data_IF_968980559695
#
_entry.id   IF_968980559695
#
_cell.length_a   1.000
_cell.length_b   1.000
_cell.length_c   1.000
_cell.angle_alpha   90.00
_cell.angle_beta   90.00
_cell.angle_gamma   90.00
#
_symmetry.space_group_name_H-M   'P 1'
#
loop_
_entity.id
_entity.type
_entity.pdbx_description
1 polymer ?
#
# COMPACT_ATOMS: atom_id res chain seq x y z
N UNK A 1 -25.54 37.63 -8.03
CA UNK A 1 -24.06 37.02 -7.55
C UNK A 1 -23.40 36.26 -8.03
N UNK A 2 -23.66 34.93 -8.60
CA UNK A 2 -22.60 34.53 -9.99
C UNK A 2 -23.01 34.90 -11.02
N UNK A 3 -23.77 35.31 -11.61
CA UNK A 3 -23.78 36.11 -13.24
C UNK A 3 -23.13 37.34 -12.87
N UNK A 4 -23.03 38.21 -12.44
CA UNK A 4 -22.45 39.40 -11.81
C UNK A 4 -20.46 39.31 -12.40
N UNK A 5 -20.18 37.73 -11.65
CA UNK A 5 -19.06 37.60 -11.55
C UNK A 5 -18.55 37.00 -12.79
N UNK A 6 -19.27 36.10 -13.96
CA UNK A 6 -19.10 35.75 -15.06
C UNK A 6 -18.80 36.68 -15.84
N UNK A 7 -20.22 38.17 -15.65
CA UNK A 7 -19.94 39.10 -16.79
C UNK A 7 -18.59 40.55 -16.30
N UNK A 8 -18.24 39.92 -15.41
CA UNK A 8 -16.35 40.40 -14.56
C UNK A 8 -15.35 39.47 -15.22
N UNK A 9 -15.36 38.73 -15.66
CA UNK A 9 -14.46 37.58 -16.07
C UNK A 9 -14.56 37.89 -17.54
N UNK A 10 -15.56 37.84 -18.40
CA UNK A 10 -15.74 37.84 -19.49
C UNK A 10 -15.49 39.29 -20.19
N UNK A 11 -15.02 40.35 -19.49
CA UNK A 11 -14.76 41.58 -19.53
C UNK A 11 -13.44 41.86 -19.44
N UNK A 12 -12.85 41.20 -18.29
CA UNK A 12 -11.80 41.21 -17.98
C UNK A 12 -10.58 40.67 -19.21
N UNK A 13 -11.39 39.75 -19.70
CA UNK A 13 -10.35 38.90 -21.13
C UNK A 13 -10.75 39.18 -22.62
N UNK A 14 -11.18 40.29 -22.40
CA UNK A 14 -11.55 40.92 -23.68
C UNK A 14 -10.83 42.68 -23.86
N UNK A 15 -9.90 42.85 -22.62
CA UNK A 15 -9.02 43.81 -22.78
C UNK A 15 -7.67 43.65 -23.18
N UNK A 16 -7.21 42.15 -23.14
CA UNK A 16 -5.55 41.34 -23.51
C UNK A 16 -5.26 41.42 -24.76
N UNK A 17 -4.39 42.01 -25.14
CA UNK A 17 -3.45 41.86 -26.32
C UNK A 17 -3.71 40.28 -27.04
N UNK A 18 -3.69 40.39 -28.38
CA UNK A 18 -3.95 39.08 -29.22
C UNK A 18 -2.69 38.11 -28.58
N UNK A 19 -1.86 38.75 -28.48
CA UNK A 19 -0.35 37.53 -28.45
C UNK A 19 -0.67 36.98 -26.87
N UNK A 20 -1.03 37.63 -25.80
CA UNK A 20 -1.54 37.33 -23.98
C UNK A 20 -2.61 36.65 -24.27
N UNK A 21 -3.49 36.50 -24.75
CA UNK A 21 -4.86 35.31 -25.22
C UNK A 21 -4.19 34.27 -25.60
N UNK A 22 -3.08 34.11 -26.38
CA UNK A 22 -2.30 33.27 -27.35
C UNK A 22 -1.92 32.42 -26.30
N UNK A 23 -1.27 33.73 -25.15
CA UNK A 23 -0.01 32.70 -23.90
C UNK A 23 -0.87 31.99 -23.24
N UNK A 24 -2.05 32.72 -22.99
CA UNK A 24 -3.15 32.16 -21.82
C UNK A 24 -4.09 30.87 -22.45
N UNK A 25 -4.11 30.90 -23.86
CA UNK A 25 -5.20 29.94 -24.32
C UNK A 25 -4.16 28.31 -24.50
N UNK A 26 -2.45 28.77 -24.49
CA UNK A 26 -1.92 27.75 -24.74
C UNK A 26 -1.60 27.57 -23.69
N UNK A 27 -1.16 28.04 -22.23
CA UNK A 27 -1.34 27.78 -21.05
C UNK A 27 -2.32 27.03 -20.54
N UNK A 28 -3.51 27.38 -20.83
CA UNK A 28 -4.96 26.69 -20.38
C UNK A 28 -4.60 25.10 -20.97
N UNK A 29 -4.43 25.53 -22.33
CA UNK A 29 -4.45 23.84 -22.92
C UNK A 29 -3.29 23.00 -22.72
N UNK A 30 -1.92 23.67 -22.53
CA UNK A 30 -1.10 22.66 -21.70
C UNK A 30 -1.66 22.47 -20.60
N UNK A 31 -2.61 23.02 -19.53
CA UNK A 31 -3.04 22.18 -18.51
C UNK A 31 -4.26 21.64 -18.50
N UNK A 32 -4.99 21.76 -19.12
CA UNK A 32 -6.28 21.22 -20.07
C UNK A 32 -5.42 19.49 -20.79
N UNK A 33 -4.59 19.62 -21.20
CA UNK A 33 -3.90 18.61 -21.94
C UNK A 33 -2.57 17.43 -21.47
N UNK A 34 -2.52 17.95 -20.28
CA UNK A 34 -1.73 16.75 -19.37
C UNK A 34 -2.78 15.42 -18.96
N UNK A 35 -2.48 14.76 -19.75
CA UNK A 35 -3.09 13.28 -19.71
C UNK A 35 -2.22 12.94 -18.63
N UNK A 36 -3.85 12.81 -17.59
CA UNK A 36 -3.06 12.08 -16.26
C UNK A 36 -3.11 10.95 -16.46
N UNK A 37 -1.71 10.29 -16.05
CA UNK A 37 -1.70 8.46 -16.04
C UNK A 37 -2.27 8.25 -14.72
N UNK A 38 -2.73 6.83 -14.45
CA UNK A 38 -2.39 6.23 -12.97
C UNK A 38 -1.05 5.52 -13.01
N UNK A 39 -0.71 5.15 -12.22
CA UNK A 39 0.63 4.35 -11.73
C UNK A 39 -0.24 3.31 -10.92
N UNK A 40 -0.33 1.85 -11.40
CA UNK A 40 -0.61 0.45 -10.79
C UNK A 40 -0.02 0.08 -10.34
N UNK A 41 -0.04 -0.40 -8.88
CA UNK A 41 1.40 -1.04 -8.09
C UNK A 41 0.71 -2.54 -7.55
N UNK A 42 1.81 -3.32 -8.11
CA UNK A 42 1.14 -4.52 -8.08
C UNK A 42 1.81 -5.58 -6.93
N UNK A 43 2.12 -5.50 -5.96
CA UNK A 43 3.18 -5.88 -5.12
C UNK A 43 2.42 -7.84 -4.43
N UNK A 44 3.33 -8.72 -5.80
CA UNK A 44 2.56 -10.31 -5.16
C UNK A 44 3.68 -10.70 -4.85
N UNK A 45 3.56 -12.00 -4.79
CA UNK A 45 4.26 -12.72 -3.17
C UNK A 45 5.67 -13.30 -3.94
N UNK A 46 5.93 -13.31 -5.03
CA UNK A 46 7.40 -13.36 -5.80
C UNK A 46 8.30 -12.80 -6.25
N UNK A 47 7.20 -11.28 -6.47
CA UNK A 47 7.65 -10.17 -7.97
C UNK A 47 6.91 -8.83 -7.05
N UNK A 48 7.54 -7.50 -7.04
CA UNK A 48 6.83 -6.57 -7.04
C UNK A 48 6.58 -5.75 -9.02
N UNK A 49 5.67 -5.19 -9.13
CA UNK A 49 5.19 -4.83 -10.73
C UNK A 49 4.52 -3.72 -10.64
N UNK A 50 5.06 -2.74 -11.52
CA UNK A 50 4.43 -0.98 -11.56
C UNK A 50 3.63 -0.81 -13.25
N UNK A 51 2.52 -0.75 -13.14
CA UNK A 51 2.14 -0.30 -14.84
C UNK A 51 1.58 1.05 -14.83
N UNK A 52 1.83 1.67 -15.50
CA UNK A 52 1.23 2.91 -16.19
C UNK A 52 0.11 2.73 -16.72
N UNK A 53 -1.09 2.99 -16.39
CA UNK A 53 -2.39 3.53 -17.57
C UNK A 53 -2.71 4.64 -18.15
N UNK A 54 -3.09 4.99 -19.31
CA UNK A 54 -3.86 6.30 -19.45
C UNK A 54 -4.90 6.20 -18.97
N UNK A 55 -5.31 7.39 -19.74
CA UNK A 55 -6.98 7.69 -19.65
C UNK A 55 -8.11 6.53 -20.46
N UNK A 56 -7.60 6.24 -21.22
CA UNK A 56 -8.32 5.53 -22.05
C UNK A 56 -8.02 3.57 -21.46
N UNK A 57 -7.54 3.36 -20.17
CA UNK A 57 -7.53 2.32 -20.00
C UNK A 57 -6.15 1.19 -20.26
N UNK A 58 -5.29 2.04 -21.39
CA UNK A 58 -4.36 1.32 -21.83
C UNK A 58 -3.19 0.78 -21.20
N UNK A 59 -2.39 0.17 -21.16
CA UNK A 59 -1.01 0.07 -20.29
C UNK A 59 -0.23 0.61 -21.16
N UNK A 60 0.23 1.74 -20.94
CA UNK A 60 1.44 2.24 -21.78
C UNK A 60 2.79 1.93 -20.94
N UNK A 61 3.26 1.48 -19.84
CA UNK A 61 4.57 1.10 -19.34
C UNK A 61 4.16 0.01 -18.38
N UNK A 62 5.45 -0.89 -18.41
CA UNK A 62 5.71 -1.77 -16.85
C UNK A 62 6.56 -1.96 -16.83
N UNK A 63 7.34 -2.49 -15.81
CA UNK A 63 8.36 -3.11 -14.71
C UNK A 63 7.86 -3.99 -14.13
N UNK A 64 8.92 -5.09 -13.97
CA UNK A 64 8.52 -5.87 -12.39
C UNK A 64 10.01 -6.42 -12.26
N UNK A 65 10.02 -6.50 -10.93
CA UNK A 65 11.47 -7.33 -9.97
C UNK A 65 10.96 -8.04 -9.52
N UNK A 66 11.86 -9.73 -9.33
CA UNK A 66 11.23 -10.32 -8.10
C UNK A 66 12.52 -10.16 -7.07
N UNK A 67 11.67 -10.57 -6.03
CA UNK A 67 12.80 -10.50 -5.02
C UNK A 67 13.30 -11.82 -4.31
N UNK A 68 14.24 -12.02 -3.21
CA UNK A 68 14.22 -13.00 -2.61
C UNK A 68 13.02 -13.66 -1.51
N UNK A 69 12.72 -15.09 -1.54
CA UNK A 69 12.12 -15.82 -0.56
C UNK A 69 12.78 -16.44 0.47
N UNK A 70 12.75 -16.18 1.31
CA UNK A 70 13.21 -16.40 2.72
C UNK A 70 12.61 -17.75 3.27
N UNK A 71 13.17 -18.68 3.51
CA UNK A 71 12.75 -19.81 4.40
C UNK A 71 13.54 -20.73 4.99
N UNK A 72 13.43 -20.27 6.04
CA UNK A 72 14.61 -20.36 7.35
C UNK A 72 14.29 -21.49 8.39
N UNK A 73 13.38 -22.05 8.28
CA UNK A 73 12.10 -23.87 8.51
C UNK A 73 11.30 -24.23 7.79
N UNK A 74 11.69 -25.69 7.78
CA UNK A 74 10.56 -26.28 7.22
C UNK A 74 8.58 -25.29 7.34
N UNK A 75 8.36 -25.19 6.33
CA UNK A 75 6.72 -24.09 6.67
C UNK A 75 6.72 -22.88 7.32
N UNK A 76 8.13 -22.37 7.38
CA UNK A 76 8.42 -21.17 7.44
C UNK A 76 8.87 -20.09 6.41
N UNK A 77 8.12 -19.18 5.92
CA UNK A 77 8.02 -17.97 4.98
C UNK A 77 8.13 -16.71 5.15
N UNK A 78 9.36 -16.20 4.88
CA UNK A 78 9.74 -14.24 5.34
C UNK A 78 10.05 -14.30 3.96
N UNK A 79 9.82 -12.51 3.91
CA UNK A 79 10.56 -11.27 2.85
C UNK A 79 11.06 -10.80 4.10
N UNK A 80 11.94 -10.13 3.25
CA UNK A 80 12.66 -8.95 3.67
C UNK A 80 11.91 -7.69 3.13
N UNK A 81 11.15 -6.81 3.95
CA UNK A 81 10.16 -5.36 3.94
C UNK A 81 10.98 -4.74 3.39
N UNK A 82 12.13 -4.08 3.55
CA UNK A 82 13.59 -3.54 2.61
C UNK A 82 13.46 -3.48 1.52
N UNK A 83 13.84 -5.46 0.90
CA UNK A 83 13.59 -5.56 -0.34
C UNK A 83 12.05 -5.22 -0.55
N UNK A 84 11.22 -5.68 -0.13
CA UNK A 84 9.63 -5.39 -0.61
C UNK A 84 9.76 -3.96 -1.10
N UNK A 85 9.76 -2.98 -0.04
CA UNK A 85 10.25 -1.32 -0.21
C UNK A 85 11.00 -1.36 -1.52
N UNK A 86 12.25 -1.78 -1.78
CA UNK A 86 13.35 -1.84 -2.90
C UNK A 86 12.82 -1.49 -4.26
N UNK A 87 12.35 -3.15 -4.30
CA UNK A 87 11.42 -3.41 -5.31
C UNK A 87 10.52 -2.80 -6.09
N UNK A 88 9.53 -2.54 -5.26
CA UNK A 88 8.40 -2.23 -5.53
C UNK A 88 8.49 -0.46 -6.00
N UNK A 89 9.75 0.28 -5.38
CA UNK A 89 9.75 1.63 -5.71
C UNK A 89 10.39 1.79 -6.93
N UNK A 90 11.66 0.68 -6.92
CA UNK A 90 12.19 0.62 -8.41
C UNK A 90 11.72 0.08 -9.70
N UNK A 91 11.00 -0.57 -9.78
CA UNK A 91 9.86 -0.67 -10.71
C UNK A 91 8.99 0.32 -10.80
N UNK A 92 8.65 1.05 -9.75
CA UNK A 92 7.62 2.55 -10.09
C UNK A 92 8.39 3.83 -10.42
N UNK A 93 9.62 3.70 -10.21
CA UNK A 93 10.24 4.54 -10.96
C UNK A 93 10.49 4.24 -12.26
N UNK A 94 11.12 3.24 -12.45
CA UNK A 94 11.61 2.35 -14.05
C UNK A 94 10.15 2.27 -14.88
N UNK A 95 8.68 1.43 -14.21
CA UNK A 95 7.71 2.18 -15.39
C UNK A 95 7.61 3.84 -15.37
N UNK A 96 7.72 4.53 -14.77
CA UNK A 96 7.40 6.43 -15.26
C UNK A 96 8.47 6.43 -16.19
N UNK A 97 9.97 6.12 -16.49
CA UNK A 97 10.81 6.53 -17.18
C UNK A 97 10.46 5.37 -18.54
N UNK A 98 10.02 4.30 -18.71
CA UNK A 98 9.76 3.48 -20.07
C UNK A 98 8.69 4.53 -20.53
N UNK A 99 7.40 5.38 -20.00
CA UNK A 99 6.77 6.30 -20.69
C UNK A 99 6.88 7.04 -20.59
N UNK A 100 8.13 7.93 -20.12
CA UNK A 100 8.79 8.92 -20.96
C UNK A 100 8.03 10.19 -20.25
N UNK A 101 7.53 9.60 -18.87
CA UNK A 101 6.67 10.19 -18.02
C UNK A 101 7.12 10.78 -16.79
N UNK A 102 6.68 11.96 -16.41
CA UNK A 102 7.32 12.36 -14.69
C UNK A 102 6.63 11.78 -13.88
N UNK A 103 6.36 12.61 -12.56
CA UNK A 103 5.63 12.16 -11.38
C UNK A 103 4.32 13.23 -11.10
N UNK A 104 4.92 14.11 -12.62
CA UNK A 104 3.94 15.12 -12.13
C UNK A 104 2.91 15.20 -13.06
N UNK A 105 2.92 14.07 -13.90
CA UNK A 105 2.07 13.50 -15.30
C UNK A 105 1.15 12.55 -14.20
N UNK A 106 1.64 11.72 -13.27
CA UNK A 106 0.77 11.01 -12.16
C UNK A 106 -0.39 11.28 -11.49
N UNK A 107 -1.29 11.00 -11.86
CA UNK A 107 -3.00 11.62 -11.04
C UNK A 107 -2.83 10.85 -9.72
N UNK A 108 -2.95 9.48 -9.95
CA UNK A 108 -2.86 8.62 -8.39
C UNK A 108 -2.09 7.63 -8.55
N UNK A 109 -1.72 7.06 -7.68
CA UNK A 109 -1.44 5.86 -7.31
C UNK A 109 -2.67 4.70 -7.08
N UNK A 110 -2.56 3.48 -7.64
CA UNK A 110 -3.21 2.59 -6.61
C UNK A 110 -2.52 1.12 -6.54
N UNK A 111 -2.83 1.07 -5.43
CA UNK A 111 -2.13 -0.28 -4.70
C UNK A 111 -2.83 -1.82 -5.10
N UNK A 112 -2.14 -2.80 -5.13
CA UNK A 112 -2.62 -3.98 -5.03
C UNK A 112 -1.64 -5.03 -3.98
N UNK A 113 -1.88 -5.97 -3.18
CA UNK A 113 -0.78 -6.64 -2.95
C UNK A 113 -0.82 -8.30 -2.39
N UNK A 114 -0.09 -8.60 -1.89
CA UNK A 114 -0.51 -10.14 -1.35
C UNK A 114 -0.72 -9.89 0.02
N UNK A 115 -1.88 -10.01 -0.12
CA UNK A 115 -2.97 -10.34 1.17
C UNK A 115 -2.30 -10.85 2.24
N UNK A 116 -2.83 -10.58 3.68
CA UNK A 116 -2.46 -11.40 5.23
C UNK A 116 -0.37 -11.56 5.76
N UNK A 117 -0.20 -11.09 4.16
CA UNK A 117 2.00 -11.07 4.63
C UNK A 117 1.70 -10.17 5.67
N UNK A 118 2.32 -10.38 6.92
CA UNK A 118 2.53 -9.03 7.95
C UNK A 118 3.69 -8.79 8.53
N UNK A 119 4.14 -7.20 8.31
CA UNK A 119 5.17 -6.52 8.97
C UNK A 119 4.66 -5.69 10.18
N UNK A 120 5.70 -5.66 11.22
CA UNK A 120 5.89 -4.90 12.36
C UNK A 120 7.31 -4.03 12.20
N UNK A 121 6.95 -2.65 12.09
CA UNK A 121 8.13 -1.80 12.08
C UNK A 121 7.86 -0.87 13.56
N UNK A 122 9.39 -0.33 13.94
CA UNK A 122 8.99 0.81 14.91
C UNK A 122 8.80 2.30 14.06
N UNK A 123 7.49 3.01 14.99
CA UNK A 123 7.24 4.06 14.97
C UNK A 123 8.03 5.29 14.13
N UNK A 124 9.21 5.20 14.98
CA UNK A 124 10.04 6.39 14.74
C UNK A 124 11.14 6.28 13.90
N UNK A 125 11.54 4.61 13.49
CA UNK A 125 12.48 4.95 13.05
C UNK A 125 12.12 4.15 11.59
N UNK A 126 11.24 3.91 11.13
CA UNK A 126 10.28 3.01 10.14
C UNK A 126 11.41 1.67 9.92
N UNK A 127 11.92 1.37 10.71
CA UNK A 127 12.32 0.15 10.29
C UNK A 127 11.96 -1.10 10.89
N UNK A 128 11.71 -2.38 10.08
CA UNK A 128 10.95 -3.88 10.64
C UNK A 128 11.59 -3.55 11.26
N UNK A 129 11.53 -4.52 12.84
CA UNK A 129 11.32 -5.20 14.02
C UNK A 129 11.84 -6.78 13.53
N UNK A 130 11.35 -7.14 12.49
CA UNK A 130 11.21 -8.88 11.98
C UNK A 130 11.33 -8.76 10.12
N UNK A 131 11.62 -10.06 9.79
CA UNK A 131 11.19 -9.63 8.32
C UNK A 131 9.57 -10.19 8.25
N UNK A 132 9.12 -9.46 7.02
CA UNK A 132 7.43 -10.45 6.68
C UNK A 132 7.37 -11.45 7.00
N UNK A 133 6.26 -11.71 7.49
CA UNK A 133 5.84 -13.26 7.69
C UNK A 133 5.12 -13.42 6.79
N UNK A 134 5.02 -14.37 5.96
CA UNK A 134 4.32 -14.23 4.73
C UNK A 134 3.06 -15.19 4.85
N UNK A 135 1.66 -14.98 4.19
CA UNK A 135 0.58 -15.95 4.30
C UNK A 135 0.74 -17.27 4.00
N UNK A 136 1.66 -17.57 3.78
CA UNK A 136 1.77 -19.03 3.15
C UNK A 136 2.24 -19.65 4.36
N UNK A 137 3.14 -19.17 5.11
CA UNK A 137 3.43 -19.62 6.74
C UNK A 137 2.78 -19.84 7.65
N UNK A 138 3.22 -21.25 8.65
CA UNK A 138 2.85 -22.07 9.16
C UNK A 138 3.16 -22.37 10.76
N UNK A 139 4.04 -21.09 11.19
CA UNK A 139 4.85 -21.25 11.83
C UNK A 139 3.60 -21.00 13.02
N UNK A 140 2.62 -20.35 13.10
CA UNK A 140 1.39 -20.12 14.16
C UNK A 140 0.55 -21.17 13.76
N UNK A 141 0.58 -22.51 13.36
CA UNK A 141 -0.43 -23.13 12.87
C UNK A 141 -1.02 -24.10 14.42
N UNK A 142 0.37 -24.02 15.21
CA UNK A 142 -0.43 -24.40 16.34
C UNK A 142 -0.88 -23.96 17.83
N UNK A 143 -0.53 -22.57 17.58
CA UNK A 143 -1.40 -21.35 18.29
C UNK A 143 -2.75 -21.60 17.83
N UNK A 144 -2.60 -21.35 16.67
CA UNK A 144 -4.48 -21.26 16.52
C UNK A 144 -5.35 -22.78 16.77
N UNK A 145 -4.43 -24.09 16.64
CA UNK A 145 -5.31 -25.51 16.95
C UNK A 145 -5.71 -25.58 18.49
N UNK A 146 -4.66 -24.34 19.43
CA UNK A 146 -4.59 -23.87 21.06
C UNK A 146 -6.02 -23.04 20.88
N UNK A 147 -5.97 -21.97 20.25
CA UNK A 147 -6.96 -21.59 20.56
C UNK A 147 -8.27 -21.80 19.72
N UNK A 148 -8.66 -23.20 18.77
CA UNK A 148 -10.20 -23.87 19.03
C UNK A 148 -10.12 -24.61 20.02
N UNK A 149 -9.39 -25.18 20.99
CA UNK A 149 -9.55 -26.25 21.64
C UNK A 149 -9.60 -25.07 22.94
N UNK A 150 -9.47 -24.30 22.80
CA UNK A 150 -10.35 -23.03 23.68
C UNK A 150 -11.56 -22.48 23.40
N UNK A 151 -11.82 -22.84 22.42
CA UNK A 151 -13.74 -22.60 22.18
C UNK A 151 -13.72 -20.77 21.01
N UNK A 152 -12.07 -20.32 20.54
CA UNK A 152 -12.26 -19.46 20.30
C UNK A 152 -12.98 -18.91 18.76
N UNK A 153 -12.63 -20.13 18.08
CA UNK A 153 -12.75 -20.46 16.92
C UNK A 153 -14.05 -19.45 16.34
N UNK A 154 -15.31 -19.71 16.94
CA UNK A 154 -16.80 -19.44 16.55
C UNK A 154 -16.63 -18.10 17.05
N UNK A 155 -16.61 -17.34 17.60
CA UNK A 155 -16.60 -15.89 18.37
C UNK A 155 -15.07 -15.07 17.30
N UNK A 156 -14.18 -15.91 16.80
CA UNK A 156 -13.65 -15.50 15.00
C UNK A 156 -14.34 -15.67 13.82
N UNK A 157 -14.64 -16.29 13.78
CA UNK A 157 -15.88 -16.92 12.76
C UNK A 157 -16.86 -15.76 12.63
N UNK A 158 -17.67 -15.35 13.71
CA UNK A 158 -18.48 -14.56 13.76
C UNK A 158 -18.43 -13.14 13.59
N UNK A 159 -17.02 -12.62 14.16
CA UNK A 159 -16.89 -11.51 14.22
C UNK A 159 -16.16 -11.38 12.72
N UNK A 160 -15.41 -12.09 12.15
CA UNK A 160 -14.35 -11.40 10.89
C UNK A 160 -14.72 -12.47 9.73
N UNK A 161 -15.58 -13.30 9.76
CA UNK A 161 -16.14 -13.76 8.44
C UNK A 161 -15.32 -14.95 8.66
N UNK A 162 -13.54 -15.32 8.95
CA UNK A 162 -12.45 -16.33 9.23
C UNK A 162 -12.59 -17.30 9.36
N UNK A 163 -11.83 -18.14 8.80
CA UNK A 163 -11.82 -19.76 9.98
C UNK A 163 -10.34 -19.43 10.97
N UNK A 164 -10.20 -19.73 11.95
CA UNK A 164 -9.24 -19.52 12.41
C UNK A 164 -7.88 -20.35 12.08
N UNK A 165 -6.87 -19.55 11.39
CA UNK A 165 -5.80 -20.19 10.91
C UNK A 165 -4.76 -19.16 10.70
N UNK A 166 -3.33 -20.10 10.51
CA UNK A 166 -1.90 -19.62 10.15
C UNK A 166 -2.01 -18.53 9.14
N UNK A 167 -2.72 -18.87 8.31
CA UNK A 167 -2.74 -18.05 7.51
C UNK A 167 -2.83 -16.15 7.25
N UNK A 168 -3.55 -16.10 8.27
CA UNK A 168 -3.85 -14.56 8.58
C UNK A 168 -3.04 -14.11 9.38
N UNK A 169 -3.26 -12.46 9.53
CA UNK A 169 -1.91 -11.56 10.30
C UNK A 169 -2.33 -11.49 11.79
N UNK A 170 -3.56 -11.62 12.27
CA UNK A 170 -3.47 -11.72 13.31
C UNK A 170 -2.43 -12.56 14.81
N UNK A 171 -2.11 -13.81 14.34
CA UNK A 171 -1.18 -14.49 15.07
C UNK A 171 0.31 -14.74 14.51
N UNK A 172 0.43 -14.40 13.32
CA UNK A 172 1.76 -13.62 13.00
C UNK A 172 2.04 -12.47 13.88
N UNK A 173 1.44 -11.53 13.91
CA UNK A 173 1.59 -10.21 14.65
C UNK A 173 2.46 -10.85 16.21
N UNK A 174 1.07 -11.47 17.26
CA UNK A 174 0.95 -12.46 18.27
C UNK A 174 3.06 -12.57 18.56
N UNK A 175 3.24 -13.79 17.23
CA UNK A 175 4.42 -14.37 17.07
C UNK A 175 5.73 -13.64 17.23
N UNK A 176 5.46 -11.87 16.17
CA UNK A 176 6.49 -11.10 16.22
C UNK A 176 6.62 -10.92 18.21
N UNK A 177 5.35 -10.12 18.89
CA UNK A 177 5.75 -10.00 19.65
C UNK A 177 6.00 -10.61 20.76
N UNK A 178 6.09 -12.21 20.76
CA UNK A 178 6.23 -12.73 21.74
C UNK A 178 7.67 -12.94 21.63
N UNK A 179 8.36 -12.99 20.48
CA UNK A 179 9.35 -14.18 20.02
C UNK A 179 10.93 -13.16 19.51
N UNK A 180 10.50 -11.46 19.70
CA UNK A 180 11.81 -10.99 19.12
C UNK A 180 11.68 -9.93 21.10
N UNK A 181 12.93 -9.75 20.93
CA UNK A 181 12.84 -9.06 22.34
C UNK A 181 12.56 -7.51 22.44
N UNK A 182 12.14 -7.11 23.46
CA UNK A 182 11.69 -6.04 23.56
C UNK A 182 10.21 -5.80 23.01
N UNK A 183 9.75 -6.10 22.22
CA UNK A 183 8.24 -6.11 21.07
C UNK A 183 7.73 -5.90 21.45
N UNK A 184 6.69 -6.68 22.91
CA UNK A 184 5.36 -6.33 23.45
C UNK A 184 5.62 -5.15 23.67
N UNK A 185 6.39 -4.45 24.70
CA UNK A 185 6.89 -3.77 26.01
C UNK A 185 6.58 -2.09 24.56
N UNK A 186 7.29 -2.51 23.75
CA UNK A 186 7.06 -1.33 22.56
C UNK A 186 6.09 -0.95 22.40
N UNK A 187 5.26 -2.28 21.79
CA UNK A 187 3.86 -2.42 21.09
C UNK A 187 2.97 -1.39 22.24
N UNK A 188 3.02 -1.87 23.20
CA UNK A 188 2.03 -1.47 24.53
C UNK A 188 2.69 -0.17 24.60
N UNK A 189 3.59 0.25 24.36
CA UNK A 189 3.88 1.57 24.80
C UNK A 189 3.78 2.89 23.60
N UNK A 190 2.77 2.30 22.24
CA UNK A 190 2.93 2.87 20.99
C UNK A 190 3.65 2.82 19.98
N UNK A 191 5.19 2.63 20.20
CA UNK A 191 5.91 2.22 19.59
C UNK A 191 6.27 1.76 18.12
N UNK A 192 5.13 0.76 18.12
CA UNK A 192 5.29 0.05 16.76
C UNK A 192 4.25 0.34 16.11
N UNK A 193 4.87 0.21 14.72
CA UNK A 193 3.28 0.03 14.01
C UNK A 193 2.78 -1.50 13.29
N UNK A 194 2.13 -1.78 12.88
CA UNK A 194 1.54 -2.87 12.05
C UNK A 194 0.90 -2.46 10.85
N UNK A 195 1.18 -3.26 9.77
CA UNK A 195 0.64 -3.98 8.61
C UNK A 195 0.21 -4.46 7.90
N UNK A 196 -0.54 -5.16 6.81
CA UNK A 196 -0.08 -5.68 5.88
C UNK A 196 0.68 -4.79 4.51
N UNK A 197 0.52 -5.60 3.99
CA UNK A 197 1.98 -4.69 2.75
C UNK A 197 1.92 -3.33 1.89
N UNK A 198 0.21 -3.27 1.58
CA UNK A 198 -0.30 -2.23 1.39
C UNK A 198 -0.30 -0.91 2.52
N UNK A 199 0.08 -1.36 3.42
CA UNK A 199 0.24 -0.45 4.81
C UNK A 199 1.96 -0.09 5.06
N UNK A 200 2.21 -0.76 4.50
CA UNK A 200 3.92 -0.70 4.59
C UNK A 200 4.57 0.07 3.41
N UNK A 201 3.84 -0.22 1.86
CA UNK A 201 4.22 0.79 0.90
C UNK A 201 3.67 1.82 1.13
N UNK A 202 2.53 2.25 2.04
CA UNK A 202 1.77 3.63 1.96
C UNK A 202 2.83 4.56 2.93
N UNK A 203 3.38 3.70 3.51
CA UNK A 203 4.38 4.10 4.72
C UNK A 203 5.45 5.08 4.40
N UNK A 204 5.67 3.80 3.42
CA UNK A 204 7.00 4.10 2.77
C UNK A 204 7.22 5.61 2.11
N UNK A 205 6.08 5.72 1.00
CA UNK A 205 5.95 6.48 0.38
C UNK A 205 5.45 7.75 0.78
N UNK A 206 5.19 8.00 2.03
CA UNK A 206 4.64 9.18 2.63
C UNK A 206 5.63 9.22 3.79
N UNK A 207 6.79 8.75 3.49
CA UNK A 207 7.91 9.19 4.67
C UNK A 207 7.72 9.12 6.37
N UNK A 208 6.37 8.00 6.62
CA UNK A 208 6.04 7.60 7.59
C UNK A 208 4.57 8.71 8.31
N UNK A 209 4.47 9.18 7.75
CA UNK A 209 2.95 10.26 7.29
C UNK A 209 1.96 9.97 8.01
N UNK A 210 1.78 8.75 6.76
CA UNK A 210 0.14 8.13 6.79
C UNK A 210 0.61 6.62 6.99
N UNK A 211 -0.02 5.83 7.63
CA UNK A 211 -0.59 4.53 8.40
C UNK A 211 -1.81 4.47 8.14
N UNK A 212 -2.07 4.14 7.16
CA UNK A 212 -3.87 3.17 7.02
C UNK A 212 -3.48 1.60 5.98
N UNK A 213 -4.95 1.38 5.91
CA UNK A 213 -5.11 0.37 5.02
C UNK A 213 -6.75 -0.04 4.58
N UNK A 214 -6.83 -0.40 3.65
CA UNK A 214 -8.08 -0.85 3.32
C UNK A 214 -9.32 -2.03 3.78
N UNK A 215 -10.33 -1.78 3.51
CA UNK A 215 -11.43 -3.20 4.01
C UNK A 215 -10.55 -4.29 3.34
N UNK A 216 -10.23 -4.71 2.20
CA UNK A 216 -9.74 -5.69 1.30
C UNK A 216 -9.02 -6.29 2.10
N UNK A 217 -7.55 -5.39 2.78
CA UNK A 217 -6.28 -6.04 3.87
C UNK A 217 -7.05 -6.56 4.60
N UNK A 218 -7.92 -5.46 5.91
CA UNK A 218 -8.24 -5.50 6.79
C UNK A 218 -8.74 -6.30 7.74
N UNK A 219 -9.81 -7.10 6.29
CA UNK A 219 -10.72 -8.30 6.69
C UNK A 219 -9.91 -9.07 6.36
N UNK A 220 -8.88 -9.46 5.83
CA UNK A 220 -8.09 -10.61 6.29
C UNK A 220 -6.81 -10.82 7.63
N UNK A 221 -6.98 -9.33 8.14
CA UNK A 221 -6.26 -9.82 9.49
C UNK A 221 -6.54 -11.03 11.09
N UNK A 222 -7.87 -11.00 10.65
CA UNK A 222 -8.14 -11.44 12.11
C UNK A 222 -8.66 -10.26 13.62
N UNK A 223 -8.36 -8.75 13.01
CA UNK A 223 -8.27 -8.04 14.29
C UNK A 223 -9.36 -7.27 13.61
N UNK A 224 -9.92 -7.59 12.01
CA UNK A 224 -11.00 -6.45 11.82
C UNK A 224 -12.47 -7.28 12.34
N UNK A 225 -13.55 -6.23 12.87
CA UNK A 225 -14.49 -7.01 13.00
C UNK A 225 -15.34 -6.51 11.53
N UNK A 226 -16.31 -7.00 11.03
CA UNK A 226 -16.83 -6.85 9.74
C UNK A 226 -18.43 -6.51 9.65
N UNK A 227 -18.67 -6.12 11.15
CA UNK A 227 -20.42 -5.74 11.66
C UNK A 227 -20.29 -4.32 12.15
N UNK A 228 -19.28 -3.89 12.47
CA UNK A 228 -19.03 -2.53 13.22
C UNK A 228 -18.65 -1.36 12.32
#
# INVERSE_FOLDING_TARGET
>A
GEEENERSEVKKNSTLQPEERRHIHKFIMATELTQKYILALDQGTTSSRAIIVDHGGNIVASAQKPFEQIFPRPGWVEHDPGEIWYTQSSVAAEAVAKADLTGLDIACIGITNQRETTIVWDRETSLPIYNAIVWQDRRTADYCELLKREGRAETIRAKTGLMLDAYFSATKIKWILDHVEGARERAEKGKLCFGTVDSWIVWKFTRGRVHVTDVSNASRTILFNIHT
#
